data_IF_533460761703
#
_entry.id   IF_533460761703
#
_cell.length_a   1.000
_cell.length_b   1.000
_cell.length_c   1.000
_cell.angle_alpha   90.00
_cell.angle_beta   90.00
_cell.angle_gamma   90.00
#
_symmetry.space_group_name_H-M   'P 1'
#
loop_
_entity.id
_entity.type
_entity.pdbx_description
1 polymer ?
#
# COMPACT_ATOMS: atom_id res chain seq x y z
N UNK A 1 4.80 62.71 -15.57
CA UNK A 1 5.06 60.98 -15.61
C UNK A 1 5.01 60.62 -14.78
N UNK A 2 3.81 59.85 -14.38
CA UNK A 2 2.90 59.52 -12.95
C UNK A 2 3.22 58.02 -13.19
N UNK A 3 4.28 57.77 -11.94
CA UNK A 3 4.35 56.15 -11.75
C UNK A 3 3.40 55.28 -11.36
N UNK A 4 2.98 54.62 -12.15
CA UNK A 4 2.07 53.31 -11.18
C UNK A 4 2.94 52.76 -10.45
N UNK A 5 2.42 52.29 -9.33
CA UNK A 5 3.10 51.12 -8.44
C UNK A 5 2.59 50.02 -8.61
N UNK A 6 2.53 48.80 -9.52
CA UNK A 6 1.66 47.49 -9.33
C UNK A 6 1.97 46.62 -8.02
N UNK A 7 1.52 46.92 -6.75
CA UNK A 7 1.44 46.15 -5.84
C UNK A 7 0.93 44.87 -6.34
N UNK A 8 1.74 43.72 -6.87
CA UNK A 8 0.83 42.34 -6.72
C UNK A 8 0.85 41.60 -5.33
N UNK A 9 -0.14 41.88 -5.60
CA UNK A 9 -0.51 41.19 -3.62
C UNK A 9 -0.63 39.60 -4.42
N UNK A 10 0.66 38.63 -3.58
CA UNK A 10 0.14 37.75 -4.00
C UNK A 10 -0.87 36.89 -2.75
N UNK A 11 -1.94 36.57 -3.58
CA UNK A 11 -3.27 35.53 -2.83
C UNK A 11 -2.08 33.90 -2.48
N UNK A 12 -1.91 33.53 -1.20
CA UNK A 12 -1.76 32.20 -1.74
C UNK A 12 -3.30 31.39 -1.91
N UNK A 13 -3.46 31.36 -2.99
CA UNK A 13 -4.20 30.34 -3.35
C UNK A 13 -4.02 29.17 -1.62
N UNK A 14 -5.14 29.05 -1.04
CA UNK A 14 -5.12 27.85 -0.67
C UNK A 14 -5.81 26.72 -1.10
N UNK A 15 -4.63 25.98 -1.75
CA UNK A 15 -5.37 24.86 -2.52
C UNK A 15 -5.77 23.92 -2.33
N UNK A 16 -7.35 23.75 -2.54
CA UNK A 16 -8.36 22.56 -1.53
C UNK A 16 -7.70 21.37 -1.42
N UNK A 17 -7.99 20.81 0.28
CA UNK A 17 -7.17 19.88 0.31
C UNK A 17 -8.02 18.73 -0.28
N UNK A 18 -7.25 17.58 -0.90
CA UNK A 18 -7.83 16.80 -1.87
C UNK A 18 -8.72 15.82 -0.64
N UNK A 19 -10.01 15.48 -1.25
CA UNK A 19 -10.54 14.86 -0.78
C UNK A 19 -10.70 13.40 -1.57
N UNK A 20 -10.69 12.12 -1.26
CA UNK A 20 -10.57 10.85 -1.55
C UNK A 20 -11.86 10.50 -2.04
N UNK A 21 -11.51 10.12 -3.43
CA UNK A 21 -13.26 8.83 -3.64
C UNK A 21 -12.34 7.60 -3.96
N UNK A 22 -13.27 6.65 -4.33
CA UNK A 22 -12.89 5.34 -4.50
C UNK A 22 -14.17 4.98 -5.74
N UNK A 23 -13.72 4.98 -6.62
CA UNK A 23 -14.62 3.91 -8.00
C UNK A 23 -14.27 2.56 -8.06
N UNK A 24 -15.16 1.86 -8.11
CA UNK A 24 -15.19 0.58 -8.39
C UNK A 24 -14.93 0.23 -9.76
N UNK A 25 -13.42 -0.86 -9.42
CA UNK A 25 -12.83 -1.11 -10.69
C UNK A 25 -13.43 -2.61 -10.93
N UNK A 26 -13.17 -3.65 -9.65
CA UNK A 26 -13.42 -5.06 -9.85
C UNK A 26 -14.11 -5.60 -9.07
N UNK A 27 -14.93 -6.74 -8.86
CA UNK A 27 -15.44 -7.41 -7.29
C UNK A 27 -15.14 -9.15 -7.74
N UNK A 28 -14.95 -9.68 -6.51
CA UNK A 28 -15.23 -10.78 -7.06
C UNK A 28 -13.80 -11.56 -6.21
N UNK A 29 -13.08 -10.62 -6.10
CA UNK A 29 -11.49 -11.19 -5.52
C UNK A 29 -11.43 -11.90 -4.27
N UNK A 30 -10.72 -13.02 -4.34
CA UNK A 30 -10.49 -14.05 -3.04
C UNK A 30 -9.65 -13.48 -1.92
N UNK A 31 -9.76 -13.02 -1.08
CA UNK A 31 -8.93 -12.30 0.40
C UNK A 31 -7.68 -11.92 -0.74
N UNK A 32 -7.81 -10.81 -1.48
CA UNK A 32 -6.69 -10.52 -2.35
C UNK A 32 -5.61 -10.12 -1.14
N UNK A 33 -4.23 -9.55 -1.52
CA UNK A 33 -3.51 -9.60 -0.50
C UNK A 33 -2.57 -7.85 -1.44
N UNK A 34 -2.35 -8.12 -2.32
CA UNK A 34 -1.30 -7.15 -3.17
C UNK A 34 -1.75 -7.12 -4.58
N UNK A 35 -1.27 -5.83 -5.58
CA UNK A 35 -2.01 -5.78 -6.66
C UNK A 35 -0.70 -5.08 -7.78
N UNK A 36 -0.22 -5.52 -8.93
CA UNK A 36 0.22 -4.80 -10.03
C UNK A 36 -0.52 -4.32 -10.73
N UNK A 37 -0.44 -2.85 -11.14
CA UNK A 37 -1.29 -2.19 -12.43
C UNK A 37 -0.49 -2.49 -13.35
N UNK A 38 -0.84 -3.12 -14.56
CA UNK A 38 -0.05 -3.11 -15.82
C UNK A 38 -0.50 -2.28 -16.78
N UNK A 39 -2.04 -1.31 -17.05
CA UNK A 39 -1.87 -0.82 -17.23
C UNK A 39 -3.59 0.47 -16.84
N UNK A 40 -4.41 1.16 -17.53
CA UNK A 40 -5.40 1.55 -16.73
C UNK A 40 -6.42 0.89 -16.30
N UNK A 41 -6.40 -0.26 -17.44
CA UNK A 41 -7.62 -1.10 -17.40
C UNK A 41 -7.16 -3.13 -16.66
N UNK A 42 -5.64 -3.14 -16.80
CA UNK A 42 -5.19 -4.52 -16.95
C UNK A 42 -4.51 -4.46 -14.99
N UNK A 43 -5.18 -5.56 -14.49
CA UNK A 43 -4.54 -5.73 -13.01
C UNK A 43 -4.04 -7.09 -12.90
N UNK A 44 -2.75 -7.19 -12.63
CA UNK A 44 -2.50 -8.61 -11.27
C UNK A 44 -2.86 -8.88 -10.20
N UNK A 45 -3.60 -9.25 -9.41
CA UNK A 45 -4.00 -9.45 -7.95
C UNK A 45 -3.52 -10.44 -7.64
N UNK A 46 -2.54 -10.81 -6.40
CA UNK A 46 -2.30 -11.53 -5.64
C UNK A 46 -3.61 -12.24 -4.63
N UNK A 47 -3.61 -13.49 -4.20
CA UNK A 47 -4.64 -13.96 -3.30
C UNK A 47 -3.76 -15.05 -2.62
N UNK A 48 -4.11 -15.12 -0.86
CA UNK A 48 -4.29 -15.75 0.06
C UNK A 48 -4.30 -16.99 -0.01
N UNK A 49 -4.69 -17.98 -1.25
CA UNK A 49 -5.18 -19.18 -2.04
C UNK A 49 -3.90 -19.76 -2.70
N UNK A 50 -2.84 -18.67 -3.30
CA UNK A 50 -2.03 -19.52 -3.86
C UNK A 50 -2.09 -18.89 -5.83
N UNK A 51 -3.38 -17.99 -5.92
CA UNK A 51 -3.71 -17.64 -7.40
C UNK A 51 -3.31 -16.41 -7.03
N UNK A 52 -2.91 -15.98 -8.44
CA UNK A 52 -2.43 -14.67 -9.17
C UNK A 52 -3.76 -14.29 -9.84
N UNK A 53 -4.28 -13.41 -9.91
CA UNK A 53 -5.90 -13.40 -10.94
C UNK A 53 -5.29 -12.52 -12.21
N UNK A 54 -5.54 -12.50 -12.88
CA UNK A 54 -5.47 -11.30 -14.05
C UNK A 54 -6.90 -10.51 -14.50
N UNK A 55 -6.86 -9.06 -13.95
CA UNK A 55 -8.12 -8.44 -14.27
C UNK A 55 -8.05 -7.60 -15.60
N UNK A 56 -9.11 -7.91 -16.73
CA UNK A 56 -9.30 -6.84 -17.61
C UNK A 56 -10.28 -5.90 -17.70
N UNK A 57 -10.24 -4.83 -18.26
CA UNK A 57 -11.41 -3.79 -18.35
C UNK A 57 -12.54 -4.20 -17.07
N UNK A 58 -12.18 -4.32 -15.74
CA UNK A 58 -12.75 -4.61 -14.88
C UNK A 58 -13.51 -6.11 -14.77
N UNK A 59 -12.91 -7.12 -15.35
CA UNK A 59 -13.27 -8.71 -15.45
C UNK A 59 -12.25 -9.37 -15.25
N UNK A 60 -12.91 -10.24 -13.98
CA UNK A 60 -11.38 -11.24 -13.65
C UNK A 60 -11.40 -12.08 -14.48
N UNK A 61 -10.45 -12.47 -14.79
CA UNK A 61 -10.27 -13.28 -16.56
C UNK A 61 -10.55 -15.29 -15.53
N UNK A 62 -11.06 -16.07 -16.47
CA UNK A 62 -11.41 -16.98 -16.17
C UNK A 62 -9.98 -17.95 -15.30
N UNK A 63 -9.21 -17.97 -15.93
CA UNK A 63 -7.78 -18.65 -15.74
C UNK A 63 -7.14 -17.53 -15.01
N UNK A 64 -6.49 -18.44 -13.96
CA UNK A 64 -5.60 -17.67 -13.02
C UNK A 64 -4.17 -17.09 -13.89
N UNK A 65 -3.28 -16.16 -13.68
CA UNK A 65 -2.49 -15.46 -14.13
C UNK A 65 -1.41 -16.38 -14.26
N UNK A 66 -1.17 -16.82 -12.42
CA UNK A 66 -0.28 -18.24 -11.58
C UNK A 66 -0.91 -18.86 -11.11
N UNK A 67 -1.16 -19.95 -10.79
CA UNK A 67 -1.15 -21.20 -9.83
C UNK A 67 -0.31 -22.05 -8.83
N UNK A 68 -0.03 -21.46 -7.66
CA UNK A 68 0.86 -21.92 -6.25
C UNK A 68 0.10 -22.86 -5.62
N UNK A 69 -1.62 -22.92 -5.57
CA UNK A 69 -2.09 -22.80 -4.45
C UNK A 69 -1.51 -24.41 -3.72
N UNK A 70 -0.92 -25.35 -4.23
CA UNK A 70 -0.12 -26.97 -4.16
C UNK A 70 0.23 -26.55 -2.64
N UNK A 71 1.54 -25.04 -3.37
CA UNK A 71 2.53 -24.72 -2.60
C UNK A 71 2.80 -23.84 -1.59
N UNK A 72 0.90 -23.35 -1.09
CA UNK A 72 1.07 -22.33 0.20
C UNK A 72 0.76 -23.08 1.01
N UNK A 73 0.39 -22.90 2.37
CA UNK A 73 0.35 -23.04 3.75
C UNK A 73 -0.85 -23.29 4.44
N UNK A 74 -1.75 -21.83 4.20
CA UNK A 74 -2.96 -21.95 4.42
C UNK A 74 -3.68 -21.16 3.46
N UNK A 75 -4.85 -20.85 3.32
CA UNK A 75 -5.55 -19.85 1.89
C UNK A 75 -6.13 -18.92 2.89
N UNK A 76 -6.13 -18.66 4.18
CA UNK A 76 -6.21 -17.98 5.44
C UNK A 76 -5.52 -16.54 5.80
N UNK A 77 -4.59 -16.38 5.98
CA UNK A 77 -3.61 -15.67 6.24
C UNK A 77 -1.98 -16.08 5.86
N UNK A 78 -1.77 -17.34 5.98
CA UNK A 78 -0.20 -18.12 5.00
C UNK A 78 -0.74 -18.69 3.80
N UNK A 79 -0.74 -17.59 3.11
CA UNK A 79 -0.69 -17.56 1.55
C UNK A 79 0.43 -16.50 0.70
N UNK A 80 0.09 -16.05 -0.16
CA UNK A 80 0.81 -14.94 -1.32
C UNK A 80 0.86 -14.11 -0.05
N UNK A 81 1.88 -13.38 -0.04
CA UNK A 81 1.95 -11.93 0.63
C UNK A 81 1.92 -11.00 -0.11
N UNK A 82 2.76 -10.76 -1.08
CA UNK A 82 3.07 -9.65 -2.10
C UNK A 82 3.99 -10.18 -3.38
N UNK A 83 3.51 -9.53 -4.47
CA UNK A 83 4.03 -9.36 -5.80
C UNK A 83 4.41 -8.26 -6.62
N UNK A 84 5.39 -8.64 -7.05
CA UNK A 84 5.92 -7.56 -8.52
C UNK A 84 6.84 -7.91 -9.56
N UNK A 85 6.85 -6.71 -10.25
CA UNK A 85 7.08 -7.24 -11.40
C UNK A 85 8.62 -6.89 -12.16
N UNK A 86 9.51 -7.38 -13.10
CA UNK A 86 10.62 -6.93 -13.17
C UNK A 86 10.26 -5.41 -13.89
N UNK A 87 11.36 -4.44 -13.66
CA UNK A 87 11.57 -3.46 -14.66
C UNK A 87 11.42 -3.42 -16.11
N UNK A 88 12.25 -4.23 -16.45
CA UNK A 88 12.02 -5.21 -17.88
C UNK A 88 11.29 -6.64 -17.99
N UNK A 89 10.28 -5.80 -17.23
CA UNK A 89 8.87 -7.11 -17.55
C UNK A 89 8.26 -7.76 -18.81
N UNK A 90 8.24 -6.14 -19.74
CA UNK A 90 7.67 -6.17 -21.17
C UNK A 90 8.75 -7.55 -21.98
N UNK A 91 10.24 -7.53 -21.81
CA UNK A 91 11.36 -8.30 -22.62
C UNK A 91 11.10 -9.43 -21.36
N UNK A 92 11.62 -9.47 -20.33
CA UNK A 92 12.26 -10.83 -19.75
C UNK A 92 10.57 -12.04 -18.94
N UNK A 93 9.63 -11.18 -18.93
CA UNK A 93 8.53 -11.72 -18.13
C UNK A 93 8.44 -11.88 -17.20
N UNK A 94 9.55 -11.44 -16.59
CA UNK A 94 9.70 -12.33 -14.84
C UNK A 94 8.75 -11.65 -13.73
N UNK A 95 8.28 -12.09 -12.90
CA UNK A 95 7.25 -12.00 -11.96
C UNK A 95 7.59 -12.31 -10.74
N UNK A 96 8.35 -11.60 -9.51
CA UNK A 96 8.73 -12.16 -8.50
C UNK A 96 7.67 -12.08 -7.24
N UNK A 97 7.62 -13.42 -6.42
CA UNK A 97 6.55 -13.75 -5.46
C UNK A 97 6.99 -14.15 -4.35
N UNK A 98 6.34 -14.20 -3.10
CA UNK A 98 6.60 -13.59 -1.62
C UNK A 98 5.04 -14.94 -1.23
N UNK A 99 5.94 -16.08 -1.00
CA UNK A 99 4.72 -16.71 0.04
C UNK A 99 5.14 -17.51 1.12
N UNK A 100 4.06 -18.38 1.58
CA UNK A 100 4.23 -18.95 2.62
C UNK A 100 4.17 -20.52 2.15
N UNK A 101 5.26 -21.15 2.46
CA UNK A 101 5.35 -22.37 1.80
C UNK A 101 4.52 -23.36 2.76
N UNK A 102 3.99 -24.36 2.34
CA UNK A 102 3.23 -25.64 2.83
C UNK A 102 4.40 -26.65 3.79
N UNK A 103 3.87 -26.90 4.43
CA UNK A 103 4.99 -28.50 5.32
C UNK A 103 6.05 -27.55 6.35
N UNK A 104 6.46 -26.41 6.08
CA UNK A 104 7.45 -26.08 6.85
C UNK A 104 7.46 -24.87 6.98
N UNK A 105 6.55 -24.40 6.60
CA UNK A 105 6.09 -22.50 6.96
C UNK A 105 7.29 -21.27 6.74
N UNK A 106 8.18 -21.94 5.49
CA UNK A 106 9.20 -21.26 5.08
C UNK A 106 8.33 -19.77 4.00
N UNK A 107 8.81 -18.74 4.43
CA UNK A 107 8.60 -17.54 3.55
C UNK A 107 9.20 -18.04 2.64
N UNK A 108 9.19 -18.21 1.35
CA UNK A 108 9.80 -18.19 -0.16
C UNK A 108 9.75 -17.09 -1.10
N UNK A 109 10.84 -16.30 -1.02
CA UNK A 109 10.83 -14.99 -1.91
C UNK A 109 11.39 -15.92 -3.85
N UNK A 110 10.50 -15.99 -4.54
CA UNK A 110 10.43 -16.57 -5.55
C UNK A 110 10.40 -15.87 -6.74
N UNK A 111 11.18 -16.25 -8.23
CA UNK A 111 10.99 -15.56 -9.51
C UNK A 111 10.28 -16.55 -10.32
N UNK A 112 9.43 -16.32 -11.18
CA UNK A 112 8.60 -17.09 -11.98
C UNK A 112 8.48 -16.03 -13.48
N UNK A 113 8.26 -17.24 -14.64
CA UNK A 113 8.60 -16.18 -15.95
C UNK A 113 7.42 -16.72 -16.53
N UNK A 114 7.07 -15.26 -17.68
CA UNK A 114 5.19 -15.47 -18.08
C UNK A 114 5.60 -16.74 -19.19
N UNK A 115 4.92 -17.20 -19.68
CA UNK A 115 4.62 -18.46 -20.64
C UNK A 115 4.42 -17.13 -21.94
N UNK A 116 5.93 -17.88 -22.61
CA UNK A 116 6.27 -17.72 -24.29
C UNK A 116 4.39 -17.67 -24.54
N UNK A 117 3.93 -18.57 -25.03
CA UNK A 117 2.82 -19.17 -25.18
C UNK A 117 1.53 -18.44 -25.42
N UNK A 118 1.63 -17.90 -24.30
CA UNK A 118 0.42 -16.93 -23.78
C UNK A 118 0.54 -16.28 -22.49
N UNK A 119 0.98 -14.73 -22.88
CA UNK A 119 1.19 -13.55 -22.07
C UNK A 119 0.23 -13.29 -21.07
N UNK A 120 -0.99 -14.01 -20.89
CA UNK A 120 -2.10 -14.09 -19.88
C UNK A 120 -1.87 -15.16 -18.84
N UNK A 121 -0.88 -15.75 -19.03
CA UNK A 121 0.24 -16.82 -17.89
C UNK A 121 2.08 -16.69 -17.37
N UNK A 122 1.58 -17.08 -16.41
CA UNK A 122 2.85 -17.43 -15.83
C UNK A 122 3.13 -18.95 -15.84
N UNK A 123 3.92 -19.45 -15.91
CA UNK A 123 4.81 -20.85 -15.93
C UNK A 123 5.08 -21.01 -14.46
N UNK A 124 3.70 -21.90 -13.89
CA UNK A 124 4.42 -22.44 -12.49
C UNK A 124 5.87 -23.29 -12.14
N UNK A 125 5.93 -23.79 -13.56
CA UNK A 125 7.15 -24.77 -13.58
C UNK A 125 8.61 -24.07 -13.65
N UNK A 126 8.31 -22.51 -13.74
CA UNK A 126 9.38 -21.59 -14.38
C UNK A 126 9.91 -21.32 -12.80
N UNK A 127 9.57 -21.57 -11.81
CA UNK A 127 10.44 -21.40 -10.09
C UNK A 127 11.41 -21.04 -9.95
N UNK A 128 11.97 -19.52 -10.02
CA UNK A 128 13.39 -20.20 -9.64
C UNK A 128 13.36 -19.32 -7.77
N UNK A 129 13.74 -20.02 -6.87
CA UNK A 129 13.83 -19.75 -5.57
C UNK A 129 15.02 -19.02 -5.37
N UNK A 130 14.98 -17.54 -5.38
CA UNK A 130 15.80 -16.53 -4.90
C UNK A 130 16.55 -16.92 -3.26
N UNK A 131 15.61 -17.07 -2.10
CA UNK A 131 15.98 -17.56 -1.23
C UNK A 131 14.94 -17.91 -0.41
N UNK A 132 14.98 -18.29 1.16
CA UNK A 132 13.97 -18.69 2.43
C UNK A 132 14.50 -17.98 3.80
N UNK A 133 13.24 -17.68 3.86
CA UNK A 133 13.59 -17.60 5.56
C UNK A 133 12.64 -18.34 6.57
N UNK A 134 13.33 -19.25 7.30
CA UNK A 134 12.23 -20.09 7.97
C UNK A 134 11.98 -19.10 9.02
N UNK A 135 10.29 -19.96 9.10
CA UNK A 135 9.54 -19.45 10.56
C UNK A 135 8.61 -20.29 11.19
N UNK A 136 9.69 -21.11 12.23
CA UNK A 136 9.26 -22.02 12.73
C UNK A 136 8.01 -22.28 14.11
N UNK A 137 7.90 -21.22 14.72
CA UNK A 137 6.69 -20.95 14.94
C UNK A 137 5.58 -21.42 14.67
N UNK A 138 5.19 -22.56 16.12
CA UNK A 138 4.40 -23.25 15.50
C UNK A 138 2.62 -22.36 15.66
N UNK A 139 2.66 -21.40 16.18
CA UNK A 139 1.73 -20.13 16.58
C UNK A 139 1.82 -18.90 15.51
N UNK A 140 2.65 -19.00 14.42
CA UNK A 140 2.55 -18.63 12.82
C UNK A 140 3.89 -17.35 13.47
N UNK A 141 4.23 -16.35 12.80
CA UNK A 141 5.06 -15.19 12.69
C UNK A 141 4.63 -13.81 12.27
N UNK A 142 5.27 -13.13 12.43
CA UNK A 142 5.25 -12.01 11.37
C UNK A 142 6.69 -12.01 10.52
N UNK A 143 6.00 -12.11 9.18
CA UNK A 143 6.66 -12.41 7.44
C UNK A 143 6.59 -11.38 7.09
N UNK A 144 6.10 -10.31 6.64
CA UNK A 144 6.05 -9.17 5.84
C UNK A 144 5.51 -9.31 4.83
N UNK A 145 5.18 -8.50 4.61
CA UNK A 145 4.14 -7.98 3.08
C UNK A 145 5.14 -8.04 1.49
N UNK A 146 5.65 -7.31 1.52
CA UNK A 146 6.52 -6.55 0.03
C UNK A 146 7.72 -7.06 -0.35
N UNK A 147 7.55 -7.07 -2.00
CA UNK A 147 8.52 -7.07 -2.03
C UNK A 147 8.65 -6.09 -3.65
N UNK A 148 9.96 -5.63 -3.94
CA UNK A 148 9.45 -4.12 -5.32
C UNK A 148 11.16 -3.57 -5.38
N UNK A 149 11.00 -3.24 -6.50
CA UNK A 149 12.62 -2.45 -7.25
C UNK A 149 12.89 -0.91 -6.53
N UNK A 150 13.70 -0.80 -6.44
CA UNK A 150 14.18 0.89 -6.14
C UNK A 150 14.37 1.51 -7.16
N UNK A 151 14.58 2.70 -7.09
CA UNK A 151 14.97 3.43 -8.45
C UNK A 151 16.38 3.53 -8.37
N UNK A 152 17.06 2.21 -8.42
CA UNK A 152 18.59 1.66 -8.74
C UNK A 152 18.35 0.38 -9.46
N UNK A 153 17.48 0.05 -9.67
CA UNK A 153 16.98 -1.47 -9.89
C UNK A 153 17.26 -2.42 -9.60
N UNK A 154 17.79 -2.29 -8.28
CA UNK A 154 17.80 -3.70 -6.84
C UNK A 154 16.40 -4.19 -7.27
N UNK A 155 15.72 -4.97 -6.08
CA UNK A 155 15.07 -6.01 -5.70
C UNK A 155 15.75 -5.61 -4.26
N UNK A 156 14.03 -4.89 -3.26
CA UNK A 156 13.76 -5.21 -2.21
C UNK A 156 12.95 -5.74 -1.28
N UNK A 157 13.20 -5.98 -0.76
CA UNK A 157 12.27 -7.23 0.35
C UNK A 157 12.01 -7.02 1.83
N UNK A 158 11.26 -7.03 2.06
CA UNK A 158 10.64 -6.90 3.88
C UNK A 158 10.44 -8.39 4.73
N UNK A 159 10.88 -8.14 5.46
CA UNK A 159 11.00 -9.79 6.49
C UNK A 159 10.11 -9.53 7.96
N UNK A 160 9.58 -9.99 8.44
CA UNK A 160 9.38 -9.54 9.91
C UNK A 160 9.72 -10.02 10.97
N UNK A 161 9.71 -10.24 12.23
CA UNK A 161 10.31 -10.41 13.40
C UNK A 161 10.27 -11.68 13.72
N UNK A 162 9.72 -12.69 13.26
CA UNK A 162 9.00 -13.48 13.77
C UNK A 162 8.35 -14.18 14.62
N UNK A 163 7.95 -12.92 15.33
CA UNK A 163 7.25 -13.24 16.51
C UNK A 163 5.72 -13.77 16.40
N UNK A 164 4.97 -14.04 16.99
CA UNK A 164 3.54 -14.44 16.77
C UNK A 164 2.89 -13.23 17.36
N UNK A 165 2.94 -11.99 16.96
CA UNK A 165 2.63 -10.52 17.55
C UNK A 165 1.63 -10.96 18.60
N UNK A 166 1.39 -11.65 19.73
CA UNK A 166 0.36 -11.96 20.82
C UNK A 166 0.32 -10.41 21.64
N UNK A 167 -0.55 -9.85 21.48
CA UNK A 167 -1.00 -8.53 22.20
C UNK A 167 -0.63 -9.23 23.85
N UNK A 168 0.14 -8.10 24.29
CA UNK A 168 0.40 -8.30 25.80
C UNK A 168 1.80 -8.74 26.09
N UNK A 169 1.97 -9.55 25.27
CA UNK A 169 3.90 -10.21 25.09
C UNK A 169 4.74 -9.42 24.65
N UNK A 170 5.90 -9.79 25.28
CA UNK A 170 7.27 -9.04 25.00
C UNK A 170 6.95 -9.71 23.33
N UNK A 171 6.80 -8.28 22.26
CA UNK A 171 7.13 -8.53 20.92
C UNK A 171 7.93 -9.66 20.33
N UNK A 172 9.74 -9.14 20.49
CA UNK A 172 10.60 -9.90 19.86
C UNK A 172 11.60 -9.98 21.29
N UNK A 173 11.57 -10.56 22.51
CA UNK A 173 12.29 -11.10 23.13
C UNK A 173 13.44 -11.68 23.10
N UNK A 174 13.96 -11.88 21.66
CA UNK A 174 14.96 -12.50 21.70
C UNK A 174 15.94 -11.13 20.68
N UNK A 175 15.04 -10.25 20.77
CA UNK A 175 15.58 -9.12 19.19
C UNK A 175 16.27 -9.64 18.16
N UNK A 176 15.59 -10.23 17.38
CA UNK A 176 16.01 -10.74 16.69
C UNK A 176 16.05 -9.93 15.18
N UNK A 177 15.07 -8.83 15.66
CA UNK A 177 15.11 -7.17 14.63
C UNK A 177 16.33 -6.38 14.79
N UNK A 178 16.98 -6.74 15.49
CA UNK A 178 18.23 -5.88 16.21
C UNK A 178 19.38 -6.56 15.78
N UNK A 179 19.31 -7.95 15.88
CA UNK A 179 20.59 -9.06 15.21
C UNK A 179 20.89 -8.93 13.75
N UNK A 180 22.16 -8.94 13.69
CA UNK A 180 22.81 -9.09 12.22
C UNK A 180 23.32 -10.24 11.92
N UNK A 181 22.67 -11.54 12.46
CA UNK A 181 23.25 -12.89 12.54
C UNK A 181 22.00 -13.45 11.92
N UNK A 182 20.55 -12.92 11.14
CA UNK A 182 19.79 -13.48 10.56
C UNK A 182 18.73 -12.23 10.12
N UNK A 183 17.51 -12.65 9.25
CA UNK A 183 17.04 -12.19 8.29
C UNK A 183 15.83 -11.56 8.91
N UNK A 184 15.27 -11.30 10.19
CA UNK A 184 14.10 -11.11 10.46
C UNK A 184 14.21 -9.86 11.35
N UNK A 185 12.73 -9.12 10.44
CA UNK A 185 12.76 -7.70 10.38
C UNK A 185 13.69 -6.69 10.21
N UNK A 186 13.98 -7.45 8.75
CA UNK A 186 15.00 -6.29 7.90
C UNK A 186 14.23 -5.71 6.45
N UNK A 187 14.86 -4.86 5.98
CA UNK A 187 14.61 -4.45 4.75
C UNK A 187 15.85 -5.35 3.72
N UNK A 188 15.75 -6.00 3.33
CA UNK A 188 17.13 -6.80 2.16
C UNK A 188 16.84 -6.24 0.70
N UNK A 189 17.78 -6.32 0.51
CA UNK A 189 18.03 -5.63 -0.77
C UNK A 189 19.54 -6.12 -1.87
N UNK A 190 18.80 -7.39 -3.37
CA UNK A 190 19.21 -7.79 -3.65
C UNK A 190 19.63 -7.62 -5.47
N UNK A 191 20.50 -8.15 -6.44
CA UNK A 191 20.59 -7.63 -7.51
C UNK A 191 20.34 -9.19 -8.10
N UNK A 192 18.90 -9.10 -8.77
CA UNK A 192 18.74 -10.22 -9.68
C UNK A 192 19.09 -10.49 -10.90
N UNK A 193 19.37 -9.38 -11.41
CA UNK A 193 19.97 -8.75 -13.07
C UNK A 193 21.44 -9.59 -12.99
N UNK A 194 22.26 -9.73 -12.10
CA UNK A 194 23.68 -10.41 -12.29
C UNK A 194 24.34 -11.47 -11.73
N UNK A 195 23.25 -12.45 -11.69
CA UNK A 195 23.31 -13.23 -11.00
C UNK A 195 22.42 -14.75 -10.84
N UNK A 196 22.62 -16.05 -10.13
CA UNK A 196 21.88 -17.12 -10.54
C UNK A 196 21.92 -17.96 -9.06
N UNK A 197 20.87 -17.78 -8.40
CA UNK A 197 19.79 -16.62 -8.32
C UNK A 197 19.74 -15.10 -7.97
N UNK A 198 20.63 -14.77 -7.67
CA UNK A 198 21.33 -13.36 -7.37
C UNK A 198 22.78 -13.25 -6.88
N UNK A 199 23.23 -11.44 -7.06
CA UNK A 199 24.42 -10.95 -6.70
C UNK A 199 23.97 -10.22 -5.28
N UNK A 200 24.75 -10.00 -4.39
CA UNK A 200 24.62 -8.38 -3.38
C UNK A 200 25.40 -7.26 -4.61
N UNK A 201 24.17 -6.29 -4.14
CA UNK A 201 24.88 -4.45 -4.11
C UNK A 201 26.10 -4.60 -3.77
N UNK A 202 27.10 -3.98 -4.30
CA UNK A 202 28.32 -3.64 -3.59
C UNK A 202 27.70 -2.55 -2.79
N UNK A 203 27.10 -1.75 -3.29
CA UNK A 203 26.51 -0.69 -2.06
C UNK A 203 25.70 -0.91 -0.82
N UNK A 204 25.29 -2.28 -0.61
CA UNK A 204 25.03 -2.65 0.45
C UNK A 204 25.75 -2.93 1.71
N UNK A 205 25.45 -2.12 3.28
CA UNK A 205 26.35 -1.39 3.80
C UNK A 205 26.98 -2.96 4.88
N UNK A 206 26.78 -3.86 4.61
CA UNK A 206 27.06 -5.30 5.78
C UNK A 206 27.59 -5.61 4.79
N UNK A 207 27.99 -5.73 3.16
CA UNK A 207 28.71 -6.42 1.96
C UNK A 207 30.38 -6.64 2.56
N UNK A 208 30.17 -7.84 3.03
CA UNK A 208 31.72 -8.44 3.48
C UNK A 208 31.84 -9.51 3.67
N UNK A 209 32.59 -10.19 3.00
CA UNK A 209 32.53 -11.78 2.87
C UNK A 209 33.33 -12.39 4.42
N UNK A 210 33.77 -11.97 5.15
CA UNK A 210 34.41 -12.19 6.63
C UNK A 210 33.63 -11.88 7.66
N UNK A 211 32.70 -11.23 7.72
CA UNK A 211 32.10 -10.78 9.24
C UNK A 211 31.13 -11.79 9.39
N UNK A 212 30.99 -12.80 8.56
CA UNK A 212 29.57 -13.25 8.88
C UNK A 212 28.41 -12.72 9.02
N UNK A 213 28.00 -11.40 8.82
CA UNK A 213 26.72 -10.41 8.52
C UNK A 213 25.82 -11.26 7.25
N UNK A 214 24.52 -11.51 7.00
CA UNK A 214 24.23 -11.72 5.71
C UNK A 214 24.19 -10.23 4.97
N UNK A 215 24.41 -10.10 3.76
CA UNK A 215 24.93 -9.21 2.67
C UNK A 215 23.92 -8.92 2.42
N UNK A 216 22.71 -9.57 2.54
CA UNK A 216 21.52 -8.79 1.71
C UNK A 216 21.02 -7.56 2.43
N UNK A 217 20.73 -7.79 4.01
CA UNK A 217 20.71 -6.74 4.90
C UNK A 217 20.95 -4.72 4.37
N UNK A 218 20.00 -4.62 4.15
CA UNK A 218 19.91 -3.21 4.10
C UNK A 218 19.95 -2.12 4.92
N UNK A 219 18.52 -2.55 5.98
CA UNK A 219 18.48 -1.82 6.90
C UNK A 219 17.48 -2.59 8.03
N UNK A 220 17.74 -2.70 9.25
CA UNK A 220 16.95 -3.10 10.67
C UNK A 220 16.35 -2.62 11.19
N UNK A 221 15.69 -3.52 12.20
CA UNK A 221 14.69 -2.93 13.24
C UNK A 221 13.44 -2.67 13.05
N UNK A 222 13.03 -3.53 11.67
CA UNK A 222 11.15 -3.22 11.26
C UNK A 222 10.79 -4.85 12.17
N UNK A 223 9.03 -4.48 12.70
CA UNK A 223 8.36 -5.33 13.55
C UNK A 223 8.00 -6.58 12.36
N UNK A 224 6.48 -5.84 11.56
CA UNK A 224 5.89 -6.58 10.25
C UNK A 224 5.54 -5.15 9.50
N UNK A 225 6.50 -5.33 8.66
CA UNK A 225 6.43 -4.31 7.75
C UNK A 225 5.37 -4.53 6.37
N UNK A 226 4.22 -3.88 6.37
CA UNK A 226 3.07 -5.00 5.43
C UNK A 226 3.85 -4.26 4.05
N UNK A 227 3.49 -3.02 3.72
CA UNK A 227 3.54 -2.02 2.62
C UNK A 227 4.54 -1.08 2.67
N UNK A 228 5.62 -0.77 1.77
CA UNK A 228 6.29 0.24 1.52
C UNK A 228 6.48 0.69 0.00
N UNK A 229 6.71 1.65 -0.12
CA UNK A 229 7.10 2.17 -1.85
C UNK A 229 8.07 3.15 -1.43
N UNK A 230 8.36 3.58 -2.67
CA UNK A 230 9.70 4.55 -3.07
C UNK A 230 9.15 5.40 -3.80
N UNK A 231 8.97 6.85 -3.69
CA UNK A 231 8.31 7.85 -4.44
C UNK A 231 9.01 7.87 -5.63
N UNK A 232 8.46 7.71 -6.76
CA UNK A 232 8.34 7.45 -8.02
C UNK A 232 9.59 8.68 -8.76
N UNK A 233 9.39 9.74 -8.07
CA UNK A 233 10.21 10.99 -8.38
C UNK A 233 10.44 11.36 -7.70
N UNK A 234 11.21 11.42 -6.47
CA UNK A 234 11.72 12.05 -5.31
C UNK A 234 12.80 10.61 -5.06
N UNK A 235 12.52 9.50 -5.02
CA UNK A 235 13.70 8.51 -4.17
C UNK A 235 12.96 7.98 -2.93
N UNK A 236 12.07 9.03 -2.51
CA UNK A 236 11.94 8.84 -1.06
C UNK A 236 11.41 7.64 -0.53
N UNK A 237 11.56 6.88 0.38
CA UNK A 237 11.06 5.52 0.84
C UNK A 237 9.82 5.66 1.98
N UNK A 238 8.99 5.09 1.84
CA UNK A 238 8.02 5.30 2.54
C UNK A 238 7.58 3.87 2.98
N UNK A 239 7.47 3.61 4.30
CA UNK A 239 7.22 2.23 4.66
C UNK A 239 5.94 2.16 6.21
N UNK A 240 4.49 1.28 5.72
CA UNK A 240 3.86 1.09 7.24
C UNK A 240 4.47 0.09 8.19
N UNK A 241 4.51 -0.14 9.09
CA UNK A 241 4.97 -0.84 10.15
C UNK A 241 4.32 -1.08 10.91
N UNK A 242 3.65 -2.72 11.56
CA UNK A 242 2.35 -2.57 12.40
C UNK A 242 2.93 -2.72 13.59
N UNK A 243 2.67 -2.37 14.34
CA UNK A 243 2.80 -2.02 15.68
C UNK A 243 2.46 -3.65 17.15
N UNK A 244 2.73 -3.33 18.08
CA UNK A 244 2.65 -4.71 18.98
C UNK A 244 1.47 -4.82 19.37
N UNK A 245 1.49 -3.55 20.49
CA UNK A 245 0.80 -3.01 21.31
C UNK A 245 -0.13 -1.65 21.37
N UNK A 246 1.00 -0.70 21.41
CA UNK A 246 0.24 0.75 21.82
C UNK A 246 0.60 1.91 20.18
N UNK A 247 0.97 1.18 19.42
CA UNK A 247 1.68 2.06 18.23
C UNK A 247 1.83 1.78 16.64
N UNK A 248 1.24 2.23 15.79
CA UNK A 248 1.28 1.86 14.51
C UNK A 248 2.26 3.02 14.00
N UNK A 249 3.33 2.11 12.75
CA UNK A 249 4.10 3.31 12.58
C UNK A 249 4.17 3.75 11.02
N UNK A 250 4.41 5.11 10.24
CA UNK A 250 4.62 5.42 9.37
C UNK A 250 5.96 5.81 9.04
N UNK A 251 6.80 5.51 8.55
CA UNK A 251 8.40 5.17 8.18
C UNK A 251 8.26 6.45 7.41
N UNK A 252 9.53 7.33 7.21
CA UNK A 252 9.78 8.09 5.80
C UNK A 252 11.32 8.01 5.88
N UNK A 253 12.01 8.09 5.09
CA UNK A 253 13.44 8.03 4.97
C UNK A 253 14.02 8.70 3.26
N UNK A 254 14.67 9.59 3.68
CA UNK A 254 15.27 10.14 2.62
C UNK A 254 15.46 9.87 1.46
N UNK A 255 15.52 9.98 0.42
CA UNK A 255 16.34 9.24 -0.76
C UNK A 255 18.15 9.08 -0.89
N UNK A 256 18.50 10.22 -0.16
CA UNK A 256 19.70 10.23 0.31
C UNK A 256 20.37 10.42 1.46
N UNK A 257 19.34 9.32 2.73
CA UNK A 257 20.01 9.22 3.60
C UNK A 257 21.00 8.06 3.77
N UNK A 258 22.03 7.85 4.64
CA UNK A 258 22.80 7.38 4.83
C UNK A 258 22.28 5.91 4.69
N UNK A 259 22.75 4.62 4.41
CA UNK A 259 22.44 3.15 4.51
C UNK A 259 23.38 2.95 6.10
N UNK A 260 23.11 1.71 6.67
CA UNK A 260 21.98 1.34 6.99
C UNK A 260 20.55 2.43 8.03
N UNK A 261 19.68 2.17 7.39
CA UNK A 261 19.05 2.74 8.70
C UNK A 261 18.25 1.57 9.92
N UNK A 262 18.46 2.20 11.03
CA UNK A 262 17.57 1.56 12.41
C UNK A 262 16.39 1.82 13.15
N UNK A 263 15.11 1.03 11.87
CA UNK A 263 14.15 1.36 12.54
C UNK A 263 13.53 1.32 13.83
N UNK A 264 14.45 0.69 15.25
CA UNK A 264 13.98 0.71 16.18
C UNK A 264 13.48 -0.33 16.69
N UNK A 265 12.83 -1.29 16.22
CA UNK A 265 11.82 -2.32 17.01
C UNK A 265 13.12 -3.64 17.50
N UNK A 266 13.01 -3.95 18.82
CA UNK A 266 11.79 -4.06 19.51
C UNK A 266 12.24 -3.01 20.67
N UNK A 267 13.36 -2.16 20.49
CA UNK A 267 13.50 -1.10 21.35
C UNK A 267 13.12 0.22 21.71
N UNK A 268 11.82 0.67 20.39
CA UNK A 268 11.08 1.53 20.53
C UNK A 268 9.52 0.78 19.29
N UNK A 269 8.61 0.95 19.93
CA UNK A 269 7.31 0.69 19.12
C UNK A 269 7.11 2.44 19.41
N UNK A 270 6.70 2.63 18.11
CA UNK A 270 6.49 4.54 17.18
C UNK A 270 7.25 5.04 17.86
N UNK A 271 7.85 6.39 17.76
CA UNK A 271 8.86 7.03 18.62
C UNK A 271 8.80 6.47 20.27
N UNK A 272 8.00 5.53 20.81
CA UNK A 272 8.23 5.41 22.20
C UNK A 272 9.06 4.40 22.45
N UNK A 273 9.67 4.38 24.03
CA UNK A 273 10.08 3.60 24.32
C UNK A 273 9.98 2.13 24.78
N UNK A 274 10.19 0.85 24.12
CA UNK A 274 9.46 -0.21 24.16
C UNK A 274 10.31 -1.47 25.74
N UNK A 275 11.13 -1.81 24.76
CA UNK A 275 12.49 -2.95 25.43
C UNK A 275 13.24 -1.97 26.17
N UNK A 276 13.19 -1.61 27.21
CA UNK A 276 14.57 -1.16 27.86
C UNK A 276 15.63 -1.72 28.14
N UNK A 277 16.05 -3.01 27.71
CA UNK A 277 16.94 -3.36 27.87
C UNK A 277 18.27 -3.60 26.43
N UNK A 278 17.64 -2.08 25.76
CA UNK A 278 18.17 -2.04 24.68
C UNK A 278 19.61 -1.22 24.55
N UNK A 279 20.35 -0.88 23.62
CA UNK A 279 21.55 -0.53 23.63
C UNK A 279 21.60 1.12 23.35
N UNK A 280 22.11 1.96 24.45
CA UNK A 280 22.28 3.17 24.04
C UNK A 280 23.06 3.55 23.76
N UNK A 281 23.80 3.59 23.00
CA UNK A 281 24.45 3.62 21.82
C UNK A 281 24.63 3.53 20.45
N UNK A 282 23.13 2.85 20.30
CA UNK A 282 22.52 3.19 18.69
C UNK A 282 21.86 3.80 18.28
N UNK A 283 22.39 4.51 16.81
CA UNK A 283 21.53 5.41 16.43
C UNK A 283 20.29 4.67 16.17
N UNK A 284 19.08 5.47 16.10
CA UNK A 284 17.53 5.14 15.79
C UNK A 284 16.89 5.86 14.92
N UNK A 285 16.08 5.27 13.61
CA UNK A 285 15.81 5.82 12.46
C UNK A 285 14.00 6.14 13.30
N UNK A 286 13.71 6.96 13.66
CA UNK A 286 12.23 7.34 14.28
C UNK A 286 11.19 7.69 13.32
N UNK A 287 9.98 6.62 13.46
CA UNK A 287 9.08 6.75 12.24
C UNK A 287 8.74 8.50 12.07
N UNK A 288 8.40 8.67 10.91
CA UNK A 288 7.63 10.34 10.58
C UNK A 288 6.66 10.81 11.57
N UNK A 289 5.84 9.65 11.82
CA UNK A 289 4.54 9.43 12.39
C UNK A 289 4.21 8.50 13.15
N UNK A 290 3.43 8.05 14.70
CA UNK A 290 2.82 7.06 15.02
C UNK A 290 1.34 7.29 15.17
N UNK A 291 0.85 6.39 15.78
CA UNK A 291 -0.69 6.70 15.96
C UNK A 291 -1.26 4.91 17.06
N UNK A 292 -1.92 5.42 17.68
CA UNK A 292 -2.57 4.76 18.44
C UNK A 292 -3.05 3.10 17.96
N UNK A 293 -2.57 2.50 18.92
CA UNK A 293 -2.64 0.76 18.30
C UNK A 293 -3.70 0.12 19.07
N UNK A 294 -3.46 -1.05 19.61
CA UNK A 294 -4.51 -2.10 19.69
C UNK A 294 -4.68 -1.54 21.75
N UNK A 295 -4.07 -1.80 21.94
CA UNK A 295 -4.26 -1.03 23.85
C UNK A 295 -4.74 0.09 23.80
N UNK A 296 -4.63 1.17 22.74
CA UNK A 296 -5.32 2.46 22.77
C UNK A 296 -6.67 2.33 22.73
N UNK A 297 -7.76 0.84 23.24
CA UNK A 297 -9.01 1.01 22.72
C UNK A 297 -9.59 0.72 21.44
N UNK A 298 -9.02 0.92 20.48
CA UNK A 298 -8.94 0.74 18.83
C UNK A 298 -7.92 -0.24 18.13
N UNK A 299 -8.39 -1.29 17.69
CA UNK A 299 -7.45 -2.18 16.76
C UNK A 299 -7.24 -1.16 15.69
N UNK A 300 -5.99 -1.60 15.53
CA UNK A 300 -5.30 -0.82 14.42
C UNK A 300 -4.53 -1.71 13.38
N UNK A 301 -3.88 -1.53 12.61
CA UNK A 301 -2.83 -2.09 11.53
C UNK A 301 -2.99 -1.36 10.28
N UNK A 302 -1.48 -0.48 10.74
CA UNK A 302 -1.18 0.23 9.36
C UNK A 302 -0.46 -0.33 7.96
N UNK A 303 -1.24 -0.07 6.73
CA UNK A 303 -1.04 -0.62 5.53
C UNK A 303 -0.01 -0.23 4.87
N UNK A 304 0.32 1.01 4.74
CA UNK A 304 0.96 1.94 3.89
C UNK A 304 0.56 2.03 2.92
N UNK A 305 1.00 2.75 1.53
CA UNK A 305 0.71 3.35 1.06
C UNK A 305 2.04 3.70 -0.40
N UNK A 306 1.56 5.18 -1.11
CA UNK A 306 1.96 5.94 -2.28
C UNK A 306 1.69 7.03 -2.31
N UNK A 307 3.45 7.28 -2.88
CA UNK A 307 3.22 8.88 -3.19
C UNK A 307 2.44 8.87 -4.52
N UNK A 308 1.22 10.25 -4.94
CA UNK A 308 0.19 9.64 -5.88
C UNK A 308 1.09 10.69 -7.09
N UNK A 309 1.43 10.01 -8.24
CA UNK A 309 2.15 11.12 -8.95
C UNK A 309 1.44 11.02 -10.46
N UNK A 310 0.00 11.06 -10.26
CA UNK A 310 -0.98 10.59 -11.73
C UNK A 310 -1.19 11.87 -12.26
N UNK A 311 -1.53 12.34 -13.45
CA UNK A 311 -1.77 13.07 -14.19
C UNK A 311 -3.25 13.84 -14.28
N UNK A 312 -4.13 12.53 -13.88
CA UNK A 312 -5.38 12.30 -13.63
C UNK A 312 -6.32 13.87 -12.81
N UNK A 313 -5.61 13.62 -11.23
CA UNK A 313 -6.13 14.34 -10.28
C UNK A 313 -4.72 15.67 -9.93
N UNK A 314 -5.12 16.58 -10.73
CA UNK A 314 -3.80 17.36 -10.25
C UNK A 314 -3.43 18.00 -8.65
N UNK A 315 -5.07 17.75 -7.84
CA UNK A 315 -5.21 18.01 -6.56
C UNK A 315 -4.81 17.49 -5.61
N UNK A 316 -4.07 16.02 -6.14
CA UNK A 316 -3.39 14.60 -5.13
C UNK A 316 -1.62 14.62 -5.69
N UNK A 317 -1.64 15.34 -6.46
CA UNK A 317 0.22 15.72 -6.73
C UNK A 317 0.69 15.90 -5.54
N UNK A 318 1.57 14.92 -5.16
CA UNK A 318 2.35 14.34 -4.25
C UNK A 318 2.25 14.46 -2.82
N UNK A 319 0.95 14.19 -2.82
CA UNK A 319 0.11 13.55 -1.42
C UNK A 319 0.61 12.02 -1.24
N UNK A 320 1.28 12.15 -0.08
CA UNK A 320 1.52 9.97 0.35
C UNK A 320 -0.04 9.69 0.77
N UNK A 321 -0.36 8.66 -0.35
CA UNK A 321 -2.16 8.10 0.20
C UNK A 321 -1.56 7.02 0.77
N UNK A 322 -2.44 6.64 1.77
CA UNK A 322 -1.89 5.41 2.69
C UNK A 322 -3.24 4.73 3.62
N UNK A 323 -3.17 4.03 4.30
CA UNK A 323 -4.86 3.60 5.36
C UNK A 323 -4.22 2.44 6.16
N UNK A 324 -5.22 2.19 7.15
CA UNK A 324 -4.98 1.48 8.05
C UNK A 324 -6.37 -0.21 8.18
N UNK A 325 -5.58 -0.88 8.28
CA UNK A 325 -6.57 -2.16 7.81
C UNK A 325 -7.48 -2.76 8.39
N UNK A 326 -7.15 -2.45 9.99
CA UNK A 326 -7.80 -2.95 10.96
C UNK A 326 -9.23 -1.50 10.63
N UNK A 327 -9.00 -0.44 10.69
CA UNK A 327 -9.79 0.91 11.08
C UNK A 327 -10.57 1.21 9.78
N UNK A 328 -10.26 0.97 8.90
CA UNK A 328 -11.00 1.01 7.13
C UNK A 328 -10.38 2.54 7.07
N UNK A 329 -9.25 3.24 7.68
CA UNK A 329 -8.79 4.39 7.63
C UNK A 329 -8.27 5.06 6.81
N UNK A 330 -8.38 5.98 6.04
CA UNK A 330 -7.52 6.62 5.41
C UNK A 330 -7.03 7.99 5.74
N UNK A 331 -5.75 8.20 5.06
CA UNK A 331 -4.79 9.59 4.89
C UNK A 331 -4.68 9.86 3.70
N UNK A 332 -4.45 11.10 3.57
CA UNK A 332 -3.49 11.61 2.62
C UNK A 332 -2.44 12.59 3.17
N UNK A 333 -1.66 12.18 2.66
CA UNK A 333 -0.27 13.41 3.31
C UNK A 333 0.66 13.91 3.02
N UNK A 334 1.00 15.61 3.28
CA UNK A 334 2.22 15.95 2.47
C UNK A 334 2.81 16.38 3.31
N UNK A 335 4.39 15.88 2.73
CA UNK A 335 6.17 16.46 3.42
C UNK A 335 6.60 17.83 2.46
N UNK A 336 6.27 19.01 3.35
CA UNK A 336 7.40 19.70 3.08
C UNK A 336 8.77 19.50 3.27
N UNK A 337 9.53 20.30 2.14
CA UNK A 337 11.07 20.57 2.29
C UNK A 337 11.59 20.83 3.36
N UNK A 338 10.98 21.55 4.75
CA UNK A 338 11.98 21.81 5.71
C UNK A 338 11.59 20.60 7.25
N UNK A 339 10.88 19.34 6.52
CA UNK A 339 10.10 18.63 7.58
C UNK A 339 8.91 18.41 7.78
N UNK A 340 8.27 19.67 8.02
CA UNK A 340 6.77 19.91 8.16
C UNK A 340 5.84 18.99 7.59
N UNK A 341 4.73 18.64 8.10
CA UNK A 341 4.02 17.86 7.12
C UNK A 341 2.30 17.91 7.55
N UNK A 342 1.36 18.01 7.01
CA UNK A 342 0.01 17.71 6.69
C UNK A 342 -0.22 16.18 6.92
N UNK A 343 -1.47 15.80 8.11
CA UNK A 343 -1.78 14.51 7.56
C UNK A 343 -3.56 14.77 7.69
N UNK A 344 -4.08 14.18 6.92
CA UNK A 344 -5.29 14.52 6.50
C UNK A 344 -6.00 13.34 6.38
N UNK A 345 -7.03 13.25 7.75
CA UNK A 345 -7.82 11.91 7.27
C UNK A 345 -8.96 12.17 6.73
N UNK A 346 -9.15 10.97 5.66
CA UNK A 346 -10.06 11.20 4.24
C UNK A 346 -11.45 10.75 4.96
N UNK A 347 -12.28 11.08 4.03
CA UNK A 347 -13.98 10.64 4.79
C UNK A 347 -14.21 9.34 4.35
N UNK A 348 -13.80 8.16 3.79
CA UNK A 348 -13.66 7.10 2.96
C UNK A 348 -14.53 6.03 4.33
N UNK A 349 -15.56 5.68 4.26
CA UNK A 349 -16.37 5.19 4.97
C UNK A 349 -17.11 3.82 4.78
N UNK A 350 -16.75 3.73 3.15
CA UNK A 350 -17.91 2.36 2.50
C UNK A 350 -16.67 1.02 2.42
N UNK A 351 -15.85 1.36 2.67
CA UNK A 351 -14.33 0.31 2.71
C UNK A 351 -13.91 0.08 4.12
N UNK A 352 -13.50 -1.56 3.83
CA UNK A 352 -13.31 -2.17 5.42
C UNK A 352 -11.80 -3.13 4.49
N UNK A 353 -10.91 -2.79 5.29
CA UNK A 353 -9.69 -3.87 5.26
C UNK A 353 -8.98 -3.47 4.40
N UNK A 354 -8.85 -2.04 4.17
CA UNK A 354 -7.72 -1.72 2.76
C UNK A 354 -6.69 -2.49 3.11
N UNK A 355 -5.67 -3.58 2.37
CA UNK A 355 -4.82 -4.44 2.47
C UNK A 355 -3.71 -4.34 1.37
N UNK A 356 -3.68 -3.43 0.09
CA UNK A 356 -2.74 -3.02 -0.58
C UNK A 356 -3.07 -1.77 -1.03
N UNK A 357 -2.04 -1.21 -1.63
CA UNK A 357 -2.37 0.08 -2.62
C UNK A 357 -1.54 -0.60 -3.66
N UNK A 358 -2.19 -0.18 -4.93
CA UNK A 358 -1.17 0.01 -6.45
C UNK A 358 -0.88 1.29 -7.08
N UNK A 359 0.28 1.34 -7.78
CA UNK A 359 0.07 2.66 -8.22
C UNK A 359 0.49 2.05 -10.01
N UNK A 360 -0.34 2.74 -10.45
CA UNK A 360 0.18 2.86 -12.22
C UNK A 360 1.30 3.12 -12.88
N UNK A 361 1.43 2.67 -14.25
CA UNK A 361 2.60 3.25 -15.17
C UNK A 361 1.94 4.88 -15.17
N UNK A 362 0.90 5.12 -15.19
CA UNK A 362 0.61 6.29 -15.65
C UNK A 362 0.50 7.15 -14.13
N UNK A 363 1.17 6.76 -13.06
CA UNK A 363 1.55 7.16 -11.47
C UNK A 363 -0.36 7.15 -11.09
N UNK A 364 -1.28 6.92 -11.65
CA UNK A 364 -2.49 6.44 -10.81
C UNK A 364 -2.47 5.54 -9.74
N UNK A 365 -4.01 6.01 -8.92
CA UNK A 365 -3.64 4.81 -7.52
C UNK A 365 -5.02 3.96 -7.48
N UNK A 366 -4.56 2.82 -6.96
CA UNK A 366 -5.47 1.91 -6.45
C UNK A 366 -5.51 1.68 -5.04
N UNK A 367 -6.26 1.14 -4.70
CA UNK A 367 -6.75 0.27 -2.75
C UNK A 367 -7.89 -1.16 -3.47
N UNK A 368 -6.76 -2.01 -2.88
CA UNK A 368 -7.01 -3.18 -2.90
C UNK A 368 -8.19 -3.48 -1.38
N UNK A 369 -9.12 -4.16 -1.37
CA UNK A 369 -9.91 -4.46 -0.27
C UNK A 369 -10.17 -5.83 0.14
N UNK A 370 -9.31 -6.31 1.08
CA UNK A 370 -8.97 -7.98 1.10
C UNK A 370 -10.66 -8.29 1.63
N UNK A 371 -11.14 -7.69 2.74
CA UNK A 371 -13.02 -8.57 3.56
C UNK A 371 -13.53 -7.94 2.11
N UNK A 372 -13.78 -7.60 1.71
CA UNK A 372 -14.74 -7.06 0.21
C UNK A 372 -14.62 -7.75 -0.68
N UNK A 373 -13.37 -8.00 -1.35
CA UNK A 373 -12.75 -8.85 -2.40
C UNK A 373 -13.02 -8.04 -3.82
N UNK A 374 -12.57 -6.65 -3.55
CA UNK A 374 -12.48 -5.36 -4.70
C UNK A 374 -11.64 -4.59 -4.79
N UNK A 375 -11.03 -4.48 -5.62
CA UNK A 375 -9.73 -3.58 -6.17
C UNK A 375 -11.17 -1.80 -6.83
N UNK A 376 -10.20 -0.78 -5.96
CA UNK A 376 -10.80 0.83 -6.54
C UNK A 376 -9.69 1.35 -7.05
N UNK A 377 -10.11 2.02 -7.81
CA UNK A 377 -9.63 3.24 -8.64
C UNK A 377 -9.38 4.81 -7.80
N UNK A 378 -8.65 5.29 -7.11
CA UNK A 378 -8.64 6.52 -6.14
C UNK A 378 -8.43 7.46 -6.74
N UNK A 379 -9.35 8.28 -6.64
CA UNK A 379 -9.90 9.53 -7.25
C UNK A 379 -10.02 10.90 -6.43
N UNK A 380 -10.29 12.01 -6.96
CA UNK A 380 -10.44 13.54 -6.23
C UNK A 380 -11.26 13.96 -7.50
N UNK A 381 -12.09 13.88 -7.33
CA UNK A 381 -13.49 14.06 -8.57
C UNK A 381 -15.06 14.53 -7.70
N UNK A 382 -15.13 14.98 -8.01
CA UNK A 382 -16.54 15.84 -7.68
C UNK A 382 -17.49 14.09 -7.65
N UNK A 383 -18.83 14.57 -6.63
CA UNK A 383 -19.73 12.97 -7.06
C UNK A 383 -20.10 13.45 -8.43
N UNK A 384 -20.17 12.81 -9.22
CA UNK A 384 -21.14 13.08 -10.29
C UNK A 384 -21.96 11.94 -10.92
N UNK A 385 -23.22 12.04 -10.85
CA UNK A 385 -24.20 10.94 -11.97
C UNK A 385 -23.57 10.03 -12.85
N UNK A 386 -23.25 8.37 -12.71
CA UNK A 386 -22.73 7.73 -13.55
C UNK A 386 -24.40 6.83 -14.33
N UNK A 387 -24.95 6.97 -13.76
CA UNK A 387 -26.73 6.36 -14.52
C UNK A 387 -27.64 6.94 -13.58
N UNK A 388 -28.76 7.16 -14.36
CA UNK A 388 -30.18 7.26 -13.47
C UNK A 388 -30.80 6.57 -12.55
N UNK A 389 -30.83 7.19 -11.45
CA UNK A 389 -30.92 6.50 -10.24
C UNK A 389 -31.75 7.28 -9.28
N UNK A 390 -31.99 6.36 -7.68
CA UNK A 390 -32.17 7.42 -6.36
C UNK A 390 -30.78 7.94 -6.16
N UNK A 391 -31.10 9.34 -5.39
CA UNK A 391 -29.80 9.85 -4.45
C UNK A 391 -28.91 8.92 -3.67
N UNK A 392 -30.27 7.86 -3.14
CA UNK A 392 -29.65 7.13 -1.94
C UNK A 392 -28.79 5.83 -2.68
N UNK A 393 -28.54 5.49 -3.53
CA UNK A 393 -28.33 4.40 -4.46
C UNK A 393 -26.32 4.48 -4.26
N UNK A 394 -26.11 3.54 -4.04
CA UNK A 394 -24.08 3.47 -4.63
C UNK A 394 -24.06 3.75 -5.59
N UNK A 395 -25.11 2.87 -6.44
CA UNK A 395 -24.90 2.27 -8.05
C UNK A 395 -25.15 4.09 -8.78
N UNK A 396 -25.64 4.71 -8.51
CA UNK A 396 -25.45 6.56 -8.99
C UNK A 396 -24.87 6.92 -9.33
N UNK A 397 -23.85 7.01 -9.00
CA UNK A 397 -22.53 7.63 -7.96
C UNK A 397 -21.32 6.96 -8.54
N UNK A 398 -20.65 8.01 -9.57
CA UNK A 398 -18.84 7.94 -9.94
C UNK A 398 -17.78 7.06 -8.84
N UNK A 399 -18.00 7.36 -7.54
CA UNK A 399 -17.86 6.84 -6.39
C UNK A 399 -18.69 6.01 -6.43
N UNK A 400 -17.74 4.93 -4.83
CA UNK A 400 -18.67 4.05 -4.06
C UNK A 400 -18.72 4.71 -2.74
N UNK A 401 -19.88 5.44 -3.11
CA UNK A 401 -20.58 6.67 -1.84
C UNK A 401 -21.58 7.57 -2.36
N UNK A 402 -22.18 7.83 -1.41
CA UNK A 402 -23.31 8.76 -1.36
C UNK A 402 -23.15 10.33 -1.02
N UNK A 403 -23.71 11.35 -2.25
CA UNK A 403 -23.16 12.66 -1.65
C UNK A 403 -23.70 13.10 -0.22
N UNK A 404 -22.78 13.63 0.33
CA UNK A 404 -22.82 14.49 1.52
C UNK A 404 -22.45 15.67 1.85
N UNK A 405 -22.79 16.72 3.40
CA UNK A 405 -22.87 17.85 3.17
C UNK A 405 -21.62 18.70 2.77
N UNK A 406 -20.31 18.05 2.78
CA UNK A 406 -19.40 19.00 2.26
C UNK A 406 -18.97 18.34 0.55
N UNK A 407 -19.96 17.74 -0.17
CA UNK A 407 -19.57 17.34 -1.38
C UNK A 407 -20.21 17.89 -2.45
N UNK A 408 -19.62 18.65 -3.46
CA UNK A 408 -19.69 19.12 -4.60
C UNK A 408 -20.73 17.90 -5.52
N UNK A 409 -21.57 17.96 -5.85
CA UNK A 409 -22.27 16.93 -7.00
C UNK A 409 -22.60 17.63 -8.03
N UNK A 410 -22.93 16.89 -9.33
CA UNK A 410 -22.98 16.70 -10.85
C UNK A 410 -23.76 15.98 -10.91
N UNK A 411 -25.41 16.11 -11.62
CA UNK A 411 -25.90 15.61 -12.30
C UNK A 411 -25.38 15.51 -14.17
N UNK A 412 -25.13 14.74 -14.65
CA UNK A 412 -24.94 14.64 -15.62
C UNK A 412 -26.12 15.10 -16.69
N UNK A 413 -26.13 15.12 -18.19
CA UNK A 413 -27.11 15.77 -19.26
C UNK A 413 -28.32 14.47 -19.13
N UNK A 414 -27.97 13.21 -19.31
CA UNK A 414 -28.25 12.07 -19.69
C UNK A 414 -29.59 11.64 -18.48
N UNK A 415 -28.90 11.83 -17.10
CA UNK A 415 -29.13 11.27 -16.03
C UNK A 415 -30.52 11.68 -14.92
N UNK A 416 -31.14 11.11 -14.81
CA UNK A 416 -32.18 11.72 -13.77
C UNK A 416 -32.50 10.97 -12.33
N UNK A 417 -31.66 12.08 -11.46
CA UNK A 417 -31.81 11.53 -9.93
C UNK A 417 -32.80 11.92 -9.14
N UNK A 418 -33.44 10.99 -8.75
CA UNK A 418 -34.80 10.81 -7.57
C UNK A 418 -34.26 11.53 -6.24
N UNK A 419 -34.70 12.38 -5.35
CA UNK A 419 -34.44 12.55 -3.93
C UNK A 419 -35.70 12.46 -3.21
N UNK A 420 -35.57 11.53 -2.20
CA UNK A 420 -37.28 11.15 -1.51
C UNK A 420 -36.60 10.80 -0.09
N UNK A 421 -35.68 11.66 0.19
CA UNK A 421 -35.32 12.29 1.51
C UNK A 421 -34.23 13.39 1.76
N UNK A 422 -34.60 13.90 2.92
CA UNK A 422 -33.33 15.53 3.13
C UNK A 422 -32.43 15.16 2.58
N UNK A 423 -31.48 16.08 1.97
CA UNK A 423 -29.68 15.93 1.91
C UNK A 423 -29.33 17.00 1.65
N UNK A 424 -27.97 17.36 2.27
CA UNK A 424 -27.45 18.51 2.57
C UNK A 424 -26.33 17.90 1.65
N UNK A 425 -25.42 19.19 0.69
CA UNK A 425 -24.32 18.64 0.27
C UNK A 425 -23.81 20.30 -0.12
N UNK A 426 -22.55 20.54 -0.21
CA UNK A 426 -22.17 21.80 -0.76
C UNK A 426 -22.02 22.60 -1.62
N UNK A 427 -22.55 22.14 -2.82
CA UNK A 427 -22.93 22.45 -4.05
C UNK A 427 -23.76 21.32 -5.29
N UNK A 428 -24.15 22.05 -5.63
CA UNK A 428 -25.66 20.94 -6.84
C UNK A 428 -25.08 21.86 -7.81
N UNK A 429 -24.26 20.81 -9.45
CA UNK A 429 -24.63 21.11 -10.46
C UNK A 429 -25.51 20.53 -11.30
N UNK A 430 -26.81 20.47 -12.00
CA UNK A 430 -28.00 20.23 -12.16
C UNK A 430 -27.57 20.40 -14.25
N UNK A 431 -27.08 19.32 -14.49
CA UNK A 431 -26.94 19.26 -15.99
C UNK A 431 -28.22 18.31 -16.67
N UNK A 432 -28.28 17.77 -16.15
CA UNK A 432 -29.33 16.80 -16.44
C UNK A 432 -30.95 17.01 -15.26
N UNK A 433 -31.34 16.03 -15.02
CA UNK A 433 -33.11 16.09 -14.32
C UNK A 433 -32.96 15.54 -12.88
N UNK A 434 -32.99 16.79 -12.12
CA UNK A 434 -33.50 16.19 -10.53
C UNK A 434 -34.81 16.06 -10.13
N UNK A 435 -35.15 14.72 -9.72
CA UNK A 435 -37.01 14.67 -9.69
C UNK A 435 -36.53 15.08 -8.01
N UNK A 436 -37.60 15.68 -7.62
CA UNK A 436 -38.21 15.47 -5.94
C UNK A 436 -39.60 14.90 -5.93
N UNK A 437 -39.57 14.12 -4.17
CA UNK A 437 -40.80 13.45 -4.04
C UNK A 437 -42.16 14.26 -3.93
N UNK A 438 -43.13 14.48 -4.01
CA UNK A 438 -44.18 15.14 -4.27
C UNK A 438 -43.94 16.09 -2.75
N UNK A 439 -43.39 17.36 -3.41
CA UNK A 439 -43.86 18.24 -1.84
C UNK A 439 -42.22 18.40 -1.54
N UNK A 440 -41.12 17.88 -1.92
CA UNK A 440 -40.04 18.69 -2.16
C UNK A 440 -39.23 19.87 -2.21
N UNK A 441 -38.46 20.23 -1.32
CA UNK A 441 -38.22 21.42 -2.07
C UNK A 441 -36.51 21.70 -2.08
N UNK A 442 -36.01 22.59 -2.76
CA UNK A 442 -34.47 22.86 -2.68
C UNK A 442 -34.42 24.42 -2.15
N UNK A 443 -33.50 24.26 -0.99
CA UNK A 443 -33.14 25.51 -1.04
C UNK A 443 -31.29 25.77 -0.88
N UNK A 444 -31.04 26.95 -1.38
CA UNK A 444 -29.82 27.65 -1.72
C UNK A 444 -28.82 28.33 -0.71
#
# INVERSE_FOLDING_TARGET
MRLFLIILVSSKLIAQTPKLRLSLEATGLYRPTDVVVLSPTEFLVSQTDGRIRLIRNGVIQTNSFLNINTKINDATWEGIFGITLHPNYATNGYIYVHYCRTGDRASVFARYTRKSTNPDQADPASELILFTVPYTNPLGGHRSGRLGFGPDGYLYITTGDSSPGLVGSIGDPNKLAQSLQNLYGKLLRIDVDHGNPYTIPPTNPYASPTDGVPDEIYALGLRNPWRWSFDRQTGDFWLGDVGQDDWEELNFTAANAPAPQNYGWPCFEGSHPYNSTCSTNATYHMPLLDYAGHNSGQIASITGGFVYRGSAYPNLQGWYVYGDYARGTFWTLKRESNGTYQNIRQPITTLTSPVSFGEGPNGELYVLSMSDGVLYHLTDEPIASKQSGSWTSLTTWNCNCLPAMEDEVIILPEHTVSVNQATQIKSLTIRGKLFLSSGGRVSF
#
